data_IF_486966682417
#
_entry.id   IF_486966682417
#
_cell.length_a   1.000
_cell.length_b   1.000
_cell.length_c   1.000
_cell.angle_alpha   90.00
_cell.angle_beta   90.00
_cell.angle_gamma   90.00
#
_symmetry.space_group_name_H-M   'P 1'
#
loop_
_entity.id
_entity.type
_entity.pdbx_description
1 polymer ?
#
# COMPACT_ATOMS: atom_id res chain seq x y z
N UNK A 1 0.89 -4.51 -3.29
CA UNK A 1 0.64 -4.88 -4.74
C UNK A 1 -0.30 -4.77 -5.39
N UNK A 2 -1.64 -5.67 -4.22
CA UNK A 2 -2.88 -5.02 -4.53
C UNK A 2 -3.26 -5.12 -5.92
N UNK A 3 -4.17 -5.97 -6.50
CA UNK A 3 -4.43 -5.88 -7.94
C UNK A 3 -5.72 -6.42 -8.49
N UNK A 4 -6.28 -6.22 -7.19
CA UNK A 4 -7.94 -6.02 -7.04
C UNK A 4 -8.53 -7.11 -7.66
N UNK A 5 -7.54 -8.59 -7.15
CA UNK A 5 -7.51 -9.77 -7.53
C UNK A 5 -8.24 -10.39 -6.21
N UNK A 6 -8.99 -11.49 -6.10
CA UNK A 6 -9.01 -12.64 -4.92
C UNK A 6 -7.45 -13.00 -3.79
N UNK A 7 -6.34 -12.68 -4.53
CA UNK A 7 -5.42 -12.80 -3.86
C UNK A 7 -4.96 -11.13 -2.67
N UNK A 8 -5.70 -10.16 -2.93
CA UNK A 8 -5.88 -8.82 -2.15
C UNK A 8 -5.85 -9.31 -1.00
N UNK A 9 -6.96 -10.07 -0.42
CA UNK A 9 -6.94 -10.79 1.32
C UNK A 9 -5.82 -11.24 1.68
N UNK A 10 -4.99 -12.79 1.01
CA UNK A 10 -4.04 -12.66 1.77
C UNK A 10 -2.71 -12.05 1.34
N UNK A 11 -2.64 -11.07 1.01
CA UNK A 11 -1.49 -10.29 0.60
C UNK A 11 -1.55 -9.49 1.95
N UNK A 12 -2.82 -8.71 2.60
CA UNK A 12 -3.06 -8.18 3.68
C UNK A 12 -2.74 -9.02 4.80
N UNK A 13 -3.20 -10.45 4.70
CA UNK A 13 -2.80 -11.07 5.65
C UNK A 13 -1.35 -11.37 6.21
N UNK A 14 -0.71 -11.55 5.28
CA UNK A 14 0.88 -11.74 4.80
C UNK A 14 1.26 -10.30 5.66
N UNK A 15 1.15 -9.17 5.53
CA UNK A 15 1.68 -8.06 5.78
C UNK A 15 1.23 -7.87 7.42
N UNK A 16 0.38 -8.43 7.88
CA UNK A 16 -0.35 -8.31 9.03
C UNK A 16 0.34 -9.08 9.46
N UNK A 17 0.21 -10.84 9.58
CA UNK A 17 1.76 -11.30 10.69
C UNK A 17 3.08 -10.96 10.04
N UNK A 18 3.59 -10.18 8.93
CA UNK A 18 4.59 -10.11 8.73
C UNK A 18 5.11 -8.35 9.62
N UNK A 19 4.41 -7.93 9.84
CA UNK A 19 4.42 -6.80 10.91
C UNK A 19 4.41 -6.92 12.06
N UNK A 20 3.50 -8.10 12.31
CA UNK A 20 2.80 -8.35 14.00
C UNK A 20 2.27 -7.49 14.30
N UNK A 21 1.01 -7.15 13.34
CA UNK A 21 0.41 -5.84 13.91
C UNK A 21 -1.24 -6.49 14.03
N UNK A 22 -2.03 -5.77 14.92
CA UNK A 22 -3.25 -6.07 15.15
C UNK A 22 -4.40 -5.47 14.08
N UNK A 23 -5.37 -5.31 14.04
CA UNK A 23 -6.68 -4.58 13.34
C UNK A 23 -6.53 -3.24 13.20
N UNK A 24 -6.26 -3.05 14.36
CA UNK A 24 -6.23 -1.11 14.52
C UNK A 24 -5.02 -0.46 14.63
N UNK A 25 -4.09 -1.44 15.08
CA UNK A 25 -2.14 -0.98 14.54
C UNK A 25 -2.02 -1.32 13.21
N UNK A 26 -2.47 -1.69 11.98
CA UNK A 26 -1.96 -1.78 10.97
C UNK A 26 -1.75 0.02 10.33
N UNK A 27 -0.66 -0.34 9.62
CA UNK A 27 -0.28 1.10 8.70
C UNK A 27 -1.42 0.93 8.07
N UNK A 28 -1.22 2.60 7.25
CA UNK A 28 -2.02 2.43 6.07
C UNK A 28 -1.81 2.13 4.69
N UNK A 29 -2.43 1.33 4.29
CA UNK A 29 -2.41 0.84 2.98
C UNK A 29 -3.04 1.28 1.83
N UNK A 30 -2.21 1.21 0.43
CA UNK A 30 -2.92 2.11 -0.44
C UNK A 30 -2.14 1.68 -1.84
N UNK A 31 -2.71 1.32 -3.02
CA UNK A 31 -2.59 1.10 -4.55
C UNK A 31 -2.46 1.99 -4.98
N UNK A 32 -1.30 2.54 -5.81
CA UNK A 32 -1.32 3.43 -6.79
C UNK A 32 -2.32 3.03 -8.43
N UNK A 33 -2.53 1.84 -8.54
CA UNK A 33 -2.80 0.74 -9.16
C UNK A 33 -5.07 1.31 -9.69
N UNK A 34 -5.27 1.34 -8.53
CA UNK A 34 -6.55 2.52 -8.40
C UNK A 34 -6.71 3.52 -9.31
N UNK A 35 -5.56 4.41 -9.11
CA UNK A 35 -5.73 5.44 -10.10
C UNK A 35 -4.99 5.47 -11.31
N UNK A 36 -4.42 4.62 -11.30
CA UNK A 36 -3.57 4.55 -13.33
C UNK A 36 -3.75 3.47 -13.56
N UNK A 37 -4.21 2.38 -13.53
CA UNK A 37 -4.27 0.74 -13.44
C UNK A 37 -2.83 0.05 -13.15
N UNK A 38 -3.07 -1.07 -13.85
CA UNK A 38 -1.62 -1.91 -13.22
C UNK A 38 -0.53 -1.77 -14.57
N UNK A 39 0.64 -0.91 -14.96
CA UNK A 39 1.06 -1.12 -15.66
C UNK A 39 1.83 -1.79 -15.87
N UNK A 40 1.97 -3.58 -15.79
CA UNK A 40 2.75 -4.52 -15.70
C UNK A 40 4.26 -4.67 -15.33
N UNK A 41 5.23 -4.58 -16.13
CA UNK A 41 6.32 -4.64 -15.76
C UNK A 41 7.23 -2.97 -15.51
N UNK A 42 6.35 -2.07 -15.60
CA UNK A 42 6.56 -0.20 -15.52
C UNK A 42 6.00 -0.15 -14.13
N UNK A 43 4.84 -1.08 -13.36
CA UNK A 43 4.67 -0.64 -11.94
C UNK A 43 5.64 -0.46 -10.79
N UNK A 44 6.26 -1.53 -11.34
CA UNK A 44 7.85 -1.13 -10.14
C UNK A 44 8.27 0.01 -9.77
N UNK A 45 8.55 0.55 -10.69
CA UNK A 45 9.13 2.07 -10.99
C UNK A 45 8.15 3.60 -10.63
N UNK A 46 6.99 2.63 -11.47
CA UNK A 46 6.01 3.74 -11.19
C UNK A 46 5.53 4.09 -9.31
N UNK A 47 5.74 3.39 -9.32
CA UNK A 47 4.59 3.14 -7.91
C UNK A 47 6.01 3.58 -6.74
N UNK A 48 7.31 3.04 -7.17
CA UNK A 48 8.60 3.59 -6.08
C UNK A 48 8.42 4.84 -6.46
N UNK A 49 8.17 6.02 -7.41
CA UNK A 49 8.05 6.92 -7.89
C UNK A 49 7.26 8.31 -6.59
N UNK A 50 5.86 7.34 -6.66
CA UNK A 50 4.72 8.06 -5.93
C UNK A 50 4.79 7.73 -4.70
N UNK A 51 5.78 6.30 -4.27
CA UNK A 51 6.02 6.31 -2.98
C UNK A 51 7.02 7.30 -1.96
N UNK A 52 7.74 7.60 -2.80
CA UNK A 52 8.61 9.18 -2.59
C UNK A 52 8.05 10.16 -2.40
N UNK A 53 7.69 9.99 -3.55
CA UNK A 53 6.03 11.89 -3.26
C UNK A 53 5.53 11.82 -2.35
N UNK A 54 4.89 10.60 -1.56
CA UNK A 54 4.18 10.74 -0.27
C UNK A 54 4.97 10.73 0.59
N UNK A 55 6.50 10.18 0.98
CA UNK A 55 6.98 10.46 1.63
C UNK A 55 8.01 12.07 1.96
N UNK A 56 8.49 12.38 0.93
CA UNK A 56 8.85 13.29 0.95
C UNK A 56 7.47 14.75 0.95
N UNK A 57 6.96 14.39 0.49
CA UNK A 57 5.18 15.80 0.52
C UNK A 57 4.52 15.60 1.82
N UNK A 58 4.45 14.33 2.91
CA UNK A 58 4.13 14.35 3.90
C UNK A 58 2.07 13.68 3.37
N UNK A 59 2.24 13.19 2.21
CA UNK A 59 0.44 12.62 2.10
C UNK A 59 0.30 11.33 1.84
N UNK A 60 -0.85 10.61 2.05
CA UNK A 60 -1.15 9.27 1.52
C UNK A 60 -2.30 9.44 0.75
N UNK A 61 -1.98 8.79 -1.31
CA UNK A 61 -3.08 9.01 -1.61
C UNK A 61 -4.04 8.00 -1.53
N UNK A 62 -5.39 8.28 -2.50
CA UNK A 62 -6.49 7.56 -2.12
C UNK A 62 -6.25 6.39 -2.75
N UNK A 63 -7.22 5.04 -1.94
CA UNK A 63 -7.46 3.96 -3.07
C UNK A 63 -9.15 4.71 -3.74
N UNK A 64 -8.66 4.48 -4.78
CA UNK A 64 -9.95 5.10 -5.91
C UNK A 64 -10.81 3.30 -6.33
N UNK A 65 -12.10 3.38 -6.26
CA UNK A 65 -13.12 2.70 -6.54
C UNK A 65 -12.94 1.44 -5.33
N UNK A 66 -13.43 1.60 -4.66
CA UNK A 66 -12.94 0.78 -3.28
C UNK A 66 -14.14 1.32 -2.30
N UNK A 67 -15.20 1.67 -2.57
CA UNK A 67 -16.29 2.05 -2.02
C UNK A 67 -16.68 0.56 -1.58
N UNK A 68 -17.12 -0.49 -1.92
CA UNK A 68 -17.36 -1.91 -1.68
C UNK A 68 -16.21 -3.04 -1.19
N UNK A 69 -15.85 -2.46 -0.05
CA UNK A 69 -14.71 -3.36 0.40
C UNK A 69 -14.70 -4.57 0.88
N UNK A 70 -14.18 -5.58 0.59
CA UNK A 70 -14.00 -7.02 -0.10
C UNK A 70 -14.10 -7.16 2.08
N UNK A 71 -15.16 -8.26 2.45
CA UNK A 71 -15.55 -8.15 3.86
C UNK A 71 -14.81 -9.27 4.58
N UNK A 72 -13.55 -10.16 3.94
CA UNK A 72 -12.18 -10.61 4.32
C UNK A 72 -10.85 -9.98 4.66
N UNK A 73 -10.87 -8.47 4.09
CA UNK A 73 -9.53 -7.41 4.11
C UNK A 73 -10.42 -6.73 5.36
N UNK A 74 -12.02 -6.59 5.32
CA UNK A 74 -12.54 -6.20 6.29
C UNK A 74 -12.27 -6.58 7.72
N UNK A 75 -12.13 -7.60 7.87
CA UNK A 75 -11.80 -8.62 8.89
C UNK A 75 -10.73 -8.29 9.42
N UNK A 76 -9.55 -8.39 8.76
CA UNK A 76 -8.47 -8.50 9.00
C UNK A 76 -7.62 -7.33 9.38
N UNK A 77 -7.90 -6.04 8.61
CA UNK A 77 -7.37 -4.76 9.14
C UNK A 77 -8.71 -3.83 8.88
N UNK A 78 -8.88 -2.86 9.86
CA UNK A 78 -9.51 -2.29 10.22
C UNK A 78 -9.97 -1.12 8.82
N UNK A 79 -11.06 -0.37 8.70
CA UNK A 79 -11.57 0.06 7.31
C UNK A 79 -11.06 1.90 7.35
N UNK A 80 -10.83 2.09 8.13
CA UNK A 80 -9.86 3.40 8.30
C UNK A 80 -8.44 3.61 7.92
N UNK A 81 -7.43 1.91 7.95
CA UNK A 81 -6.26 2.22 7.73
C UNK A 81 -6.62 2.07 5.67
N UNK A 82 -7.62 2.31 4.83
CA UNK A 82 -7.89 1.94 3.88
C UNK A 82 -8.02 3.38 3.23
N UNK A 83 -7.46 4.47 2.82
CA UNK A 83 -7.90 5.82 2.75
C UNK A 83 -8.38 5.83 1.08
N UNK A 84 -9.74 6.45 1.37
CA UNK A 84 -10.30 6.73 0.12
C UNK A 84 -10.43 7.96 0.20
N UNK A 85 -9.90 8.74 0.67
CA UNK A 85 -9.82 10.40 0.35
C UNK A 85 -7.79 10.71 0.52
N UNK A 86 -7.49 11.84 -0.09
CA UNK A 86 -5.92 11.96 0.43
C UNK A 86 -5.90 12.60 1.82
N UNK A 87 -4.96 12.08 2.25
CA UNK A 87 -4.77 11.94 3.94
C UNK A 87 -3.33 12.68 3.90
N UNK A 88 -3.53 13.69 4.85
CA UNK A 88 -2.39 14.71 4.78
C UNK A 88 -1.52 14.54 6.51
N UNK A 89 -0.27 13.66 6.04
CA UNK A 89 0.25 13.18 6.96
C UNK A 89 1.62 12.57 6.86
N UNK A 90 1.99 13.27 7.63
CA UNK A 90 3.81 13.46 7.53
C UNK A 90 4.27 12.05 8.26
N UNK A 91 4.91 10.90 7.46
CA UNK A 91 5.61 9.47 8.12
C UNK A 91 7.03 9.65 7.46
N UNK A 92 7.58 8.47 8.20
CA UNK A 92 9.44 8.82 8.27
C UNK A 92 9.96 7.35 7.17
N UNK A 93 8.72 6.42 7.63
CA UNK A 93 8.96 5.19 6.69
C UNK A 93 7.54 4.30 5.88
N UNK A 94 7.80 4.54 4.92
CA UNK A 94 6.83 3.84 4.12
C UNK A 94 8.00 2.13 3.64
N UNK A 95 7.06 0.98 3.68
CA UNK A 95 7.03 -0.32 2.39
C UNK A 95 6.44 -0.34 1.32
N UNK A 96 7.03 -0.63 0.33
CA UNK A 96 6.64 -0.51 -0.92
C UNK A 96 6.61 -1.91 -1.77
N UNK A 97 5.77 -2.88 -1.75
CA UNK A 97 5.63 -4.25 -2.59
C UNK A 97 5.05 -4.47 -4.26
N UNK A 98 6.07 -5.10 -4.98
CA UNK A 98 5.30 -5.57 -6.09
C UNK A 98 6.07 -7.07 -6.16
N UNK A 99 4.82 -7.78 -6.71
CA UNK A 99 4.87 -9.07 -7.21
C UNK A 99 4.44 -9.33 -8.49
N UNK A 100 5.60 -10.03 -9.09
CA UNK A 100 5.08 -10.18 -10.19
C UNK A 100 4.85 -11.41 -10.79
N UNK A 101 4.03 -11.62 -11.74
CA UNK A 101 3.85 -12.80 -12.46
C UNK A 101 5.33 -13.96 -12.72
N UNK A 102 4.97 -15.36 -12.41
CA UNK A 102 6.11 -15.92 -12.10
C UNK A 102 7.41 -16.12 -11.02
N UNK A 103 6.79 -15.33 -9.92
CA UNK A 103 7.51 -15.59 -8.86
C UNK A 103 8.61 -14.19 -8.82
N UNK A 104 8.36 -13.26 -8.93
CA UNK A 104 9.65 -12.53 -9.20
C UNK A 104 9.02 -11.40 -7.83
N UNK A 105 9.41 -11.42 -6.85
CA UNK A 105 9.03 -10.24 -5.94
C UNK A 105 10.16 -9.30 -5.21
N UNK A 106 9.42 -8.39 -5.01
CA UNK A 106 10.66 -7.28 -4.36
C UNK A 106 9.55 -6.31 -3.41
N UNK A 107 10.47 -6.28 -2.32
CA UNK A 107 9.90 -5.30 -1.32
C UNK A 107 11.31 -3.99 -1.22
N UNK A 108 10.68 -2.86 -0.92
CA UNK A 108 11.20 -1.21 -1.00
C UNK A 108 10.70 -1.07 0.19
N UNK A 109 12.02 -0.74 1.34
CA UNK A 109 11.70 0.15 2.65
C UNK A 109 12.42 1.44 2.30
N UNK A 110 11.86 2.53 2.34
CA UNK A 110 12.32 3.75 2.08
C UNK A 110 12.00 4.74 3.62
N UNK A 111 13.07 5.18 3.67
CA UNK A 111 13.29 6.20 4.94
C UNK A 111 13.41 7.62 4.54
N UNK A 112 12.24 8.40 4.92
CA UNK A 112 12.49 9.96 4.99
C UNK A 112 13.60 10.60 5.61
N UNK A 113 14.68 10.69 4.31
CA UNK A 113 16.32 11.89 4.72
C UNK A 113 15.80 12.76 6.04
N UNK A 114 16.53 12.96 6.64
CA UNK A 114 16.40 13.83 7.86
C UNK A 114 17.40 14.42 7.69
N UNK A 115 17.64 15.71 7.60
CA UNK A 115 18.96 16.62 7.59
C UNK A 115 19.15 16.86 9.16
N UNK A 116 20.57 16.00 9.76
CA UNK A 116 21.00 16.56 11.01
C UNK A 116 21.48 17.79 11.55
#
# INVERSE_FOLDING_TARGET
HLTATSKDALEIENWKTALGRSKENFPYINSLKGLIGHCISASGSIESVAAVLELYNGFIFPNLNCEDLNPEIASLIDESKIPRQVIKKSFDILAKASFGFGDVNACLILKRYQNG
#
